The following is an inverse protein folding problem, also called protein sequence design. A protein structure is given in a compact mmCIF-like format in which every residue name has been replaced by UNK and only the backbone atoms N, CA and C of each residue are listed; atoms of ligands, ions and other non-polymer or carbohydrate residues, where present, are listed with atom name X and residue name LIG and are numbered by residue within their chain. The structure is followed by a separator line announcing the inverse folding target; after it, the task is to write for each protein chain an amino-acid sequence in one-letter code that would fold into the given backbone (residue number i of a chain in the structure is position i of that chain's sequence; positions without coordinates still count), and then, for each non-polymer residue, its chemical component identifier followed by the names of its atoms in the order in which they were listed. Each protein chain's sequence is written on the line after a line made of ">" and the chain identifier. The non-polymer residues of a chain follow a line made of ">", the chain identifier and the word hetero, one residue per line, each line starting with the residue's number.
data_IF_129319370923
#
_entry.id   IF_129319370923
#
_cell.length_a   1.000
_cell.length_b   1.000
_cell.length_c   1.000
_cell.angle_alpha   90.00
_cell.angle_beta   90.00
_cell.angle_gamma   90.00
#
_symmetry.space_group_name_H-M   'P 1'
#
loop_
_entity.id
_entity.type
_entity.pdbx_description
1 polymer ?
#
# COMPACT_ATOMS: atom_id res chain seq x y z
N UNK A 1 -6.39 -5.98 13.85
CA UNK A 1 -5.64 -4.95 13.54
C UNK A 1 -5.21 -5.56 11.55
N UNK A 2 -4.79 -5.06 10.89
CA UNK A 2 -4.32 -5.77 9.33
C UNK A 2 -2.58 -5.09 9.37
N UNK A 3 -1.59 -6.03 9.19
CA UNK A 3 -0.32 -5.42 8.91
C UNK A 3 0.24 -5.66 7.56
N UNK A 4 0.17 -4.37 6.70
CA UNK A 4 0.78 -4.49 5.60
C UNK A 4 2.32 -4.09 5.26
N UNK A 5 2.95 -5.63 4.93
CA UNK A 5 4.29 -5.05 4.32
C UNK A 5 4.41 -4.29 2.98
N UNK A 6 5.30 -3.18 3.69
CA UNK A 6 5.75 -1.93 2.97
C UNK A 6 6.73 -2.43 1.42
N UNK A 7 6.51 -2.23 0.75
CA UNK A 7 7.36 -2.72 -0.75
C UNK A 7 7.41 -4.10 -0.59
N UNK A 8 7.65 -5.00 0.11
CA UNK A 8 7.63 -6.47 0.11
C UNK A 8 7.66 -7.24 -1.24
N UNK A 9 6.93 -5.94 -1.97
CA UNK A 9 6.60 -7.14 -3.16
C UNK A 9 7.32 -6.40 -4.69
N UNK A 10 8.00 -5.15 -4.17
CA UNK A 10 9.01 -4.74 -4.79
C UNK A 10 10.20 -5.67 -4.91
N UNK A 11 10.51 -6.95 -4.77
CA UNK A 11 11.45 -7.59 -4.95
C UNK A 11 11.06 -9.10 -4.65
N UNK A 12 11.39 -10.13 -5.11
CA UNK A 12 11.13 -11.73 -4.84
C UNK A 12 11.55 -12.20 -3.50
N UNK A 13 12.79 -11.25 -3.08
CA UNK A 13 13.56 -12.08 -1.48
C UNK A 13 12.43 -11.41 -0.80
N UNK A 14 12.43 -9.96 -0.75
CA UNK A 14 11.23 -9.57 0.39
C UNK A 14 10.02 -10.08 0.01
N UNK A 15 9.21 -10.24 -0.84
CA UNK A 15 8.02 -11.06 -0.82
C UNK A 15 7.90 -12.29 -0.24
N UNK A 16 8.96 -13.15 -0.34
CA UNK A 16 8.91 -14.56 0.22
C UNK A 16 9.08 -14.33 1.85
N UNK A 17 9.93 -13.03 2.31
CA UNK A 17 10.31 -12.92 3.42
C UNK A 17 8.71 -12.47 4.27
N UNK A 18 8.17 -11.38 3.47
CA UNK A 18 6.87 -11.09 4.32
C UNK A 18 5.95 -11.97 3.99
N UNK A 19 5.52 -13.04 3.43
CA UNK A 19 4.57 -13.58 3.04
C UNK A 19 4.48 -14.60 4.72
N UNK A 20 5.15 -15.13 5.54
CA UNK A 20 5.39 -15.40 6.29
C UNK A 20 4.55 -14.61 7.52
N UNK A 21 4.75 -13.18 7.22
CA UNK A 21 3.98 -12.76 8.90
C UNK A 21 3.45 -11.29 8.71
N UNK A 22 2.83 -10.45 7.39
CA UNK A 22 2.14 -9.78 7.05
C UNK A 22 0.79 -10.30 6.27
N UNK A 23 -0.20 -9.36 6.63
CA UNK A 23 -1.46 -9.72 6.18
C UNK A 23 -1.88 -9.69 4.37
N UNK A 24 -1.01 -8.59 4.45
CA UNK A 24 -1.00 -8.19 2.75
C UNK A 24 0.79 -7.48 2.30
N UNK A 25 0.74 -7.80 1.16
CA UNK A 25 2.09 -6.68 1.00
C UNK A 25 2.02 -5.72 -0.16
N UNK A 26 2.37 -5.22 -0.08
CA UNK A 26 2.48 -3.62 -0.79
C UNK A 26 3.21 -3.59 -1.87
N UNK A 27 2.63 -3.31 -3.10
CA UNK A 27 3.71 -3.24 -4.73
C UNK A 27 3.48 -1.80 -5.14
N UNK A 28 4.77 -1.34 -5.27
CA UNK A 28 4.64 0.31 -5.57
C UNK A 28 4.69 -0.18 -7.23
N UNK A 29 3.41 0.08 -8.10
CA UNK A 29 2.85 -0.42 -9.43
C UNK A 29 3.06 0.77 -10.06
N UNK A 30 4.22 0.86 -11.56
CA UNK A 30 4.48 1.79 -12.26
C UNK A 30 3.93 1.17 -14.06
N UNK A 31 3.88 2.52 -14.67
CA UNK A 31 3.94 2.08 -16.34
C UNK A 31 5.52 1.99 -16.64
N UNK A 32 5.84 0.71 -17.21
CA UNK A 32 7.10 0.49 -17.60
C UNK A 32 6.96 0.94 -19.14
N UNK A 33 8.61 0.93 -19.89
CA UNK A 33 7.94 1.54 -20.93
C UNK A 33 7.19 0.39 -22.13
N UNK A 34 6.54 0.73 -22.91
CA UNK A 34 5.49 0.63 -23.58
C UNK A 34 4.57 -0.25 -22.70
N UNK A 35 4.02 -1.61 -23.12
CA UNK A 35 2.72 -1.81 -21.96
C UNK A 35 2.87 -2.60 -20.92
N UNK A 36 4.46 -2.43 -20.31
CA UNK A 36 4.54 -3.59 -19.50
C UNK A 36 4.20 -2.68 -17.91
N UNK A 37 3.70 -3.38 -17.02
CA UNK A 37 3.94 -2.84 -15.94
C UNK A 37 5.34 -3.29 -14.95
N UNK A 38 5.71 -2.48 -14.10
CA UNK A 38 6.94 -2.29 -13.78
C UNK A 38 6.36 -2.23 -11.74
N UNK A 39 7.39 -2.70 -10.79
CA UNK A 39 7.87 -3.00 -9.53
C UNK A 39 9.05 -2.20 -9.44
N UNK A 40 8.61 -1.28 -8.62
CA UNK A 40 9.75 -0.07 -8.37
C UNK A 40 9.29 0.94 -6.96
N UNK A 41 10.78 1.19 -6.52
CA UNK A 41 10.76 2.41 -5.35
C UNK A 41 10.76 3.45 -5.97
N UNK A 42 11.83 3.36 -7.25
CA UNK A 42 12.46 4.35 -7.52
C UNK A 42 11.49 4.98 -8.51
N UNK A 43 11.96 6.19 -8.79
CA UNK A 43 11.36 7.46 -9.45
C UNK A 43 12.16 7.42 -10.63
N UNK A 44 10.65 7.43 -11.68
CA UNK A 44 11.72 7.67 -13.02
C UNK A 44 12.05 9.27 -13.46
N UNK A 45 13.55 9.87 -13.86
CA UNK A 45 13.54 10.90 -14.00
C UNK A 45 13.24 11.56 -15.63
N UNK A 46 12.33 11.68 -15.58
CA UNK A 46 11.82 12.92 -16.89
C UNK A 46 13.02 13.87 -17.33
N UNK A 47 13.52 14.09 -18.42
CA UNK A 47 13.20 13.27 -19.99
C UNK A 47 14.46 12.19 -20.00
N UNK A 48 15.29 11.31 -18.60
CA UNK A 48 16.42 10.78 -19.38
C UNK A 48 15.99 9.36 -19.26
N UNK A 49 15.03 9.08 -18.60
CA UNK A 49 14.33 7.78 -18.43
C UNK A 49 15.01 7.22 -17.19
N UNK A 50 16.11 7.95 -16.50
CA UNK A 50 17.09 6.95 -15.55
C UNK A 50 16.04 7.45 -14.49
N UNK A 51 16.35 5.92 -13.80
CA UNK A 51 15.74 5.71 -12.41
C UNK A 51 16.45 6.36 -11.35
N UNK A 52 15.47 7.23 -10.50
CA UNK A 52 16.25 7.86 -9.24
C UNK A 52 16.04 7.35 -7.99
N UNK A 53 16.55 7.22 -6.93
CA UNK A 53 16.52 6.86 -5.41
C UNK A 53 17.31 7.36 -4.32
N UNK A 54 17.07 7.90 -3.53
CA UNK A 54 17.67 8.28 -2.44
C UNK A 54 18.66 8.95 -2.64
N UNK A 55 18.65 10.42 -4.08
CA UNK A 55 19.95 11.23 -4.17
C UNK A 55 21.05 10.57 -4.86
N UNK A 56 20.81 9.33 -5.61
CA UNK A 56 21.56 8.96 -6.96
C UNK A 56 21.02 8.83 -8.13
N UNK A 57 21.31 8.19 -9.03
CA UNK A 57 20.73 7.63 -10.14
C UNK A 57 21.45 6.37 -10.21
N UNK A 58 20.30 5.44 -10.26
CA UNK A 58 20.29 3.87 -10.96
C UNK A 58 21.55 3.60 -11.60
N UNK A 59 22.23 2.87 -12.31
CA UNK A 59 23.03 2.30 -13.20
C UNK A 59 21.65 1.79 -14.61
N UNK A 60 22.35 2.53 -15.75
CA UNK A 60 21.72 2.51 -16.80
C UNK A 60 21.06 0.98 -17.32
N UNK A 61 19.69 0.39 -17.73
CA UNK A 61 19.78 -0.84 -17.44
C UNK A 61 18.88 -1.71 -16.80
N UNK A 62 18.93 -1.12 -15.32
CA UNK A 62 18.18 -1.40 -14.24
C UNK A 62 16.64 -1.29 -14.71
N UNK A 63 16.00 -2.14 -15.38
CA UNK A 63 14.29 -1.80 -15.58
C UNK A 63 13.87 -2.51 -14.17
N UNK A 64 12.46 -1.58 -13.97
CA UNK A 64 11.98 -2.25 -12.68
C UNK A 64 11.54 -3.98 -12.90
N UNK A 65 11.18 -4.70 -12.26
CA UNK A 65 10.91 -5.81 -11.83
C UNK A 65 9.89 -5.57 -12.83
N UNK A 66 9.36 -6.85 -13.89
CA UNK A 66 8.23 -6.92 -14.21
C UNK A 66 6.84 -7.49 -13.14
N UNK A 67 5.93 -6.60 -13.06
CA UNK A 67 4.89 -6.91 -12.06
C UNK A 67 4.46 -9.21 -12.63
N UNK A 68 4.50 -9.29 -13.59
CA UNK A 68 4.02 -10.06 -13.93
C UNK A 68 5.49 -11.23 -13.17
N UNK A 69 6.98 -11.17 -12.55
CA UNK A 69 7.67 -11.94 -12.32
C UNK A 69 7.45 -12.08 -10.61
N UNK A 70 6.65 -11.01 -10.16
CA UNK A 70 6.33 -10.63 -8.80
C UNK A 70 5.27 -11.67 -8.51
N UNK A 71 4.17 -11.62 -9.43
CA UNK A 71 2.88 -12.56 -9.28
C UNK A 71 3.23 -14.38 -9.28
N UNK A 72 4.03 -14.46 -10.08
CA UNK A 72 4.40 -16.26 -10.38
C UNK A 72 5.08 -16.28 -9.52
N UNK A 73 6.34 -15.38 -8.39
CA UNK A 73 6.55 -15.90 -7.68
C UNK A 73 6.30 -15.75 -6.28
N UNK A 74 5.01 -15.05 -6.17
CA UNK A 74 4.07 -15.42 -5.09
C UNK A 74 3.61 -16.49 -4.57
N UNK A 75 2.93 -16.91 -3.42
CA UNK A 75 2.48 -17.87 -2.57
C UNK A 75 0.88 -17.29 -3.56
N UNK A 76 0.10 -18.47 -3.82
CA UNK A 76 -1.55 -18.32 -4.70
C UNK A 76 -2.16 -17.42 -2.95
N UNK A 77 -2.09 -17.45 -2.01
CA UNK A 77 -2.95 -16.79 -0.69
C UNK A 77 -2.78 -15.69 -0.56
N UNK A 78 -1.56 -15.16 -1.05
CA UNK A 78 -0.70 -14.03 -1.32
C UNK A 78 -1.75 -12.96 -1.58
N UNK A 79 -2.27 -11.87 -0.55
CA UNK A 79 -2.83 -10.30 -0.82
C UNK A 79 -1.97 -9.82 -0.95
N UNK A 80 -2.25 -9.14 -1.99
CA UNK A 80 -1.83 -7.77 -2.61
C UNK A 80 -2.41 -6.71 -2.70
N UNK A 81 -1.65 -5.80 -2.06
CA UNK A 81 -1.86 -3.99 -1.99
C UNK A 81 -0.71 -3.25 -3.02
N UNK A 82 -1.79 -3.11 -4.17
CA UNK A 82 -1.42 -2.20 -4.99
C UNK A 82 -1.10 -0.82 -5.10
N UNK A 83 -0.51 0.13 -4.88
CA UNK A 83 -0.16 1.26 -4.62
C UNK A 83 0.55 1.90 -6.11
N UNK A 84 -0.43 2.58 -6.54
CA UNK A 84 -0.27 2.84 -8.45
C UNK A 84 0.53 4.12 -8.50
N UNK A 85 2.02 3.92 -9.01
CA UNK A 85 2.56 5.20 -8.92
C UNK A 85 2.48 5.74 -10.09
N UNK A 86 1.58 6.43 -10.59
CA UNK A 86 0.79 7.26 -11.87
C UNK A 86 -0.27 8.17 -11.92
N UNK A 87 -0.33 8.87 -12.81
CA UNK A 87 -1.38 9.70 -12.77
C UNK A 87 -2.54 9.77 -13.82
N UNK A 88 -2.27 8.62 -14.73
CA UNK A 88 -3.03 8.30 -16.08
C UNK A 88 -3.81 6.81 -15.64
N UNK A 89 -5.14 6.72 -16.85
CA UNK A 89 -5.83 5.75 -16.12
C UNK A 89 -5.37 4.28 -17.23
N UNK A 90 -3.73 4.72 -18.10
CA UNK A 90 -3.64 3.41 -18.94
C UNK A 90 -2.66 2.62 -17.47
N UNK A 91 -1.88 2.86 -17.31
CA UNK A 91 -1.80 2.84 -15.44
C UNK A 91 -2.21 1.70 -14.83
N UNK A 92 -3.81 2.05 -14.74
CA UNK A 92 -4.96 1.41 -13.57
C UNK A 92 -5.25 0.16 -14.74
N UNK A 93 -5.71 0.39 -15.53
CA UNK A 93 -6.14 -0.79 -16.65
C UNK A 93 -4.87 -1.77 -17.29
N UNK A 94 -3.50 -1.31 -17.66
CA UNK A 94 -2.61 -2.64 -17.08
C UNK A 94 -2.09 -3.20 -16.26
N UNK A 95 -2.68 -2.41 -15.04
CA UNK A 95 -2.36 -3.39 -13.69
C UNK A 95 -3.90 -4.29 -13.20
N UNK A 96 -4.77 -3.54 -13.57
CA UNK A 96 -5.74 -4.78 -13.56
C UNK A 96 -5.77 -5.41 -15.05
N UNK A 97 -5.37 -5.79 -16.07
CA UNK A 97 -4.72 -6.70 -16.58
C UNK A 97 -4.06 -7.59 -16.00
N UNK A 98 -2.66 -7.05 -15.27
CA UNK A 98 -1.37 -7.86 -15.09
C UNK A 98 -1.93 -8.76 -13.63
N UNK A 99 -2.54 -8.04 -12.53
CA UNK A 99 -3.42 -8.37 -11.79
C UNK A 99 -4.17 -10.07 -12.03
N UNK A 100 -4.80 -10.31 -13.50
CA UNK A 100 -5.44 -11.19 -13.56
C UNK A 100 -6.67 -11.34 -13.23
N UNK A 101 -7.23 -12.53 -12.11
CA UNK A 101 -8.07 -12.62 -11.83
C UNK A 101 -7.87 -13.45 -10.16
N UNK A 102 -6.61 -12.54 -9.79
CA UNK A 102 -6.19 -12.95 -8.38
C UNK A 102 -6.88 -11.76 -7.12
N UNK A 103 -7.27 -12.32 -6.52
CA UNK A 103 -8.62 -12.17 -5.78
C UNK A 103 -7.76 -12.59 -3.96
N UNK A 104 -8.59 -12.26 -2.42
CA UNK A 104 -8.60 -10.70 -2.88
C UNK A 104 -7.65 -9.49 -3.02
N UNK A 105 -7.88 -8.29 -3.17
CA UNK A 105 -6.83 -7.56 -3.55
C UNK A 105 -7.43 -6.42 -2.80
N UNK A 106 -5.49 -5.41 -2.64
CA UNK A 106 -6.49 -4.09 -2.31
C UNK A 106 -5.62 -3.35 -3.30
N UNK A 107 -6.21 -1.75 -3.49
CA UNK A 107 -5.70 -0.50 -4.47
C UNK A 107 -5.88 0.09 -4.15
N UNK A 108 -4.71 1.05 -4.27
CA UNK A 108 -4.37 2.81 -3.76
C UNK A 108 -3.83 3.75 -4.91
N UNK A 109 -3.76 4.78 -4.28
CA UNK A 109 -3.50 5.74 -5.49
C UNK A 109 -3.50 6.76 -4.53
N UNK A 110 -2.74 8.29 -4.72
CA UNK A 110 -2.45 9.17 -4.58
C UNK A 110 -3.75 10.46 -6.26
N UNK A 111 -3.46 9.84 -7.10
CA UNK A 111 -4.30 10.18 -8.33
C UNK A 111 -5.80 9.41 -8.35
N UNK A 112 -7.18 9.91 -7.13
CA UNK A 112 -8.22 9.02 -7.38
C UNK A 112 -8.62 8.56 -8.40
N UNK A 113 -9.16 9.47 -9.60
CA UNK A 113 -9.23 9.46 -10.33
C UNK A 113 -9.30 7.99 -11.35
N UNK A 114 -7.81 7.58 -11.11
CA UNK A 114 -7.61 6.19 -11.99
C UNK A 114 -8.12 5.08 -10.75
N UNK A 115 -8.55 4.93 -10.28
CA UNK A 115 -8.95 3.92 -9.55
C UNK A 115 -10.40 3.36 -9.90
N UNK A 116 -11.36 4.51 -10.72
CA UNK A 116 -11.90 3.54 -11.94
C UNK A 116 -12.10 2.03 -12.02
N UNK A 117 -10.56 2.18 -12.71
CA UNK A 117 -10.64 1.05 -13.19
C UNK A 117 -10.41 -0.23 -12.73
N UNK A 118 -11.09 -0.24 -10.92
CA UNK A 118 -10.98 -1.05 -10.07
C UNK A 118 -12.31 -1.07 -9.54
N UNK A 119 -13.17 -0.04 -9.62
CA UNK A 119 -14.71 -0.08 -8.62
C UNK A 119 -15.45 -1.04 -9.22
N UNK A 120 -15.93 -2.17 -10.07
CA UNK A 120 -16.26 -3.17 -10.20
C UNK A 120 -15.93 -4.50 -10.33
N UNK A 121 -14.38 -4.22 -9.76
CA UNK A 121 -13.76 -5.33 -9.83
C UNK A 121 -13.96 -6.35 -8.35
N UNK A 122 -14.72 -7.70 -8.56
CA UNK A 122 -14.87 -8.54 -7.17
C UNK A 122 -13.96 -8.42 -6.19
N UNK A 123 -14.16 -8.70 -5.03
CA UNK A 123 -13.38 -8.95 -3.99
C UNK A 123 -12.06 -8.05 -3.59
N UNK A 124 -12.60 -6.63 -4.44
CA UNK A 124 -11.32 -5.59 -4.45
C UNK A 124 -12.02 -4.32 -3.43
N UNK A 125 -10.98 -4.10 -2.52
CA UNK A 125 -10.42 -3.01 -1.15
C UNK A 125 -10.29 -1.25 -2.76
N UNK A 126 -10.86 -0.61 -3.05
CA UNK A 126 -10.64 0.55 -3.15
C UNK A 126 -9.97 1.88 -2.32
N UNK A 127 -9.18 2.25 -2.24
CA UNK A 127 -8.47 2.75 -0.90
C UNK A 127 -8.05 3.99 -1.68
N UNK A 128 -8.08 5.57 -0.71
CA UNK A 128 -7.66 6.54 -1.52
C UNK A 128 -6.72 6.85 -0.57
N UNK A 129 -5.43 7.45 -1.48
CA UNK A 129 -3.94 8.31 -0.21
C UNK A 129 -3.72 9.13 0.12
N UNK A 130 -3.49 9.42 1.08
CA UNK A 130 -3.09 10.82 1.33
C UNK A 130 -1.91 11.00 2.26
N UNK A 131 -1.18 11.88 1.66
CA UNK A 131 0.31 11.80 1.94
C UNK A 131 0.70 13.55 2.85
N UNK A 132 -0.09 14.43 2.71
CA UNK A 132 0.22 15.56 2.95
C UNK A 132 -1.24 16.59 3.60
N UNK A 133 -1.12 17.20 3.86
CA UNK A 133 -2.48 17.91 4.86
C UNK A 133 -3.23 18.83 3.40
N UNK A 134 -2.75 18.81 2.28
CA UNK A 134 -3.50 19.84 1.58
C UNK A 134 -4.38 18.51 0.52
N UNK A 135 -3.34 16.67 0.48
CA UNK A 135 -4.37 15.89 -0.35
C UNK A 135 -5.42 15.39 1.01
N UNK A 136 -5.29 15.44 2.54
CA UNK A 136 -5.90 14.97 3.16
C UNK A 136 -7.00 16.26 2.91
N UNK A 137 -7.07 17.77 2.87
CA UNK A 137 -8.16 18.25 3.32
C UNK A 137 -8.76 18.36 1.46
N UNK A 138 -8.22 18.20 0.90
CA UNK A 138 -9.35 17.65 -0.55
C UNK A 138 -9.93 16.63 -0.61
N UNK A 139 -9.41 15.16 -0.08
CA UNK A 139 -9.89 14.25 0.58
C UNK A 139 -11.18 14.56 1.52
N UNK A 140 -11.24 15.55 2.17
CA UNK A 140 -12.11 16.06 3.20
C UNK A 140 -13.30 16.57 2.52
N UNK A 141 -13.04 17.06 1.09
CA UNK A 141 -14.28 18.03 0.75
C UNK A 141 -14.69 17.26 -0.18
N UNK A 142 -13.77 16.23 -0.92
CA UNK A 142 -14.88 15.54 -2.38
C UNK A 142 -15.90 14.53 -1.82
N UNK A 143 -16.70 15.10 -2.63
CA UNK A 143 -17.80 13.57 -2.38
C UNK A 143 -17.24 12.55 -3.01
N UNK A 144 -17.49 11.39 -2.28
CA UNK A 144 -17.27 10.22 -2.97
C UNK A 144 -19.05 9.52 -3.67
N UNK A 145 -18.81 9.89 -4.88
CA UNK A 145 -20.27 9.37 -5.64
C UNK A 145 -19.93 7.97 -5.85
N UNK A 146 -18.47 7.13 -5.26
CA UNK A 146 -18.62 5.36 -5.24
C UNK A 146 -18.35 5.07 -3.78
N UNK A 147 -18.86 4.18 -3.73
CA UNK A 147 -18.73 3.20 -2.33
C UNK A 147 -17.05 2.93 -2.00
N UNK A 148 -16.44 3.94 -1.23
CA UNK A 148 -15.30 4.03 -0.88
C UNK A 148 -15.04 2.05 0.21
N UNK A 149 -14.20 1.67 0.19
CA UNK A 149 -13.42 0.80 0.95
C UNK A 149 -12.73 1.16 2.79
N UNK A 150 -11.54 2.27 2.32
CA UNK A 150 -10.99 3.13 3.14
C UNK A 150 -10.88 4.09 2.69
N UNK A 151 -9.16 4.86 3.51
CA UNK A 151 -8.48 6.02 3.08
C UNK A 151 -7.15 4.94 3.81
N UNK A 152 -6.09 5.91 2.96
CA UNK A 152 -4.58 5.49 3.71
C UNK A 152 -3.96 6.93 3.89
N UNK A 153 -3.30 7.42 5.06
CA UNK A 153 -3.13 8.48 5.48
C UNK A 153 -1.46 8.56 5.88
N UNK A 154 -0.95 9.31 5.94
CA UNK A 154 0.34 9.37 6.81
C UNK A 154 -0.12 9.29 8.13
N UNK A 155 0.96 8.54 8.95
CA UNK A 155 0.82 8.80 10.10
C UNK A 155 0.58 10.22 11.28
N UNK A 156 1.42 11.18 10.68
CA UNK A 156 1.76 12.40 11.11
C UNK A 156 0.08 13.48 10.89
N UNK A 157 -0.82 12.81 10.21
CA UNK A 157 -2.05 13.79 9.97
C UNK A 157 -3.02 13.33 10.58
N UNK A 158 -2.72 11.70 11.22
CA UNK A 158 -4.33 11.40 12.44
C UNK A 158 -3.62 11.83 13.44
N UNK A 159 -5.07 13.12 14.00
CA UNK A 159 -5.33 12.80 15.33
C UNK A 159 -6.71 12.44 15.53
N UNK A 160 -7.01 12.52 16.68
CA UNK A 160 -8.48 11.80 16.63
C UNK A 160 -9.46 12.59 16.01
N UNK A 161 -9.59 13.98 15.71
CA UNK A 161 -10.23 14.71 15.03
C UNK A 161 -10.37 14.21 13.39
N UNK A 162 -8.84 13.97 12.70
CA UNK A 162 -8.70 13.44 11.71
C UNK A 162 -9.32 11.82 11.30
N UNK A 163 -9.35 11.33 12.50
CA UNK A 163 -9.59 10.05 12.30
C UNK A 163 -11.11 9.85 12.43
N UNK A 164 -11.65 10.50 13.26
CA UNK A 164 -13.04 10.79 13.46
C UNK A 164 -13.70 11.01 12.18
N UNK A 165 -13.43 12.02 11.64
CA UNK A 165 -13.70 12.22 10.10
C UNK A 165 -13.17 11.54 8.86
N UNK A 166 -12.14 10.38 9.54
CA UNK A 166 -12.06 9.70 8.57
C UNK A 166 -13.10 8.30 8.29
N UNK A 167 -13.75 8.16 9.52
CA UNK A 167 -14.29 7.29 9.55
C UNK A 167 -15.40 6.62 8.59
N UNK A 168 -16.11 7.76 8.35
CA UNK A 168 -17.05 8.04 7.51
C UNK A 168 -16.66 7.66 6.04
N UNK A 169 -15.01 7.08 5.25
CA UNK A 169 -14.96 6.46 4.23
C UNK A 169 -14.79 4.85 4.29
N UNK A 170 -14.91 4.44 5.36
CA UNK A 170 -14.77 3.08 5.74
C UNK A 170 -13.23 2.52 6.30
N UNK A 171 -12.75 1.76 5.91
CA UNK A 171 -11.16 0.98 7.04
C UNK A 171 -10.07 2.38 6.55
N UNK A 172 -9.11 2.40 8.06
CA UNK A 172 -8.34 3.87 7.96
C UNK A 172 -7.45 2.84 7.63
N UNK A 173 -5.99 2.93 7.28
CA UNK A 173 -4.56 2.87 7.20
C UNK A 173 -4.09 3.99 7.56
N UNK A 174 -2.68 3.49 7.44
CA UNK A 174 -1.36 4.14 7.95
C UNK A 174 -0.60 4.09 7.57
N UNK A 175 1.07 5.02 7.15
CA UNK A 175 2.55 4.12 6.91
C UNK A 175 3.09 5.30 7.40
N UNK A 176 4.41 4.99 7.48
CA UNK A 176 5.43 5.52 8.25
C UNK A 176 5.13 5.35 10.13
N UNK A 177 4.30 4.49 10.15
CA UNK A 177 5.01 4.37 12.08
C UNK A 177 6.43 3.28 12.11
N UNK A 178 6.78 3.40 13.50
CA UNK A 178 8.23 3.00 13.37
C UNK A 178 8.37 2.36 14.94
N UNK A 179 7.31 2.06 16.02
CA UNK A 179 7.52 1.45 17.03
C UNK A 179 5.95 0.79 17.52
N UNK A 180 5.74 -0.17 18.57
CA UNK A 180 4.92 -0.83 19.00
C UNK A 180 3.92 0.20 19.49
N UNK A 181 4.71 0.73 20.65
CA UNK A 181 3.12 1.58 21.30
C UNK A 181 2.50 2.88 20.23
N UNK A 182 2.84 3.32 19.21
CA UNK A 182 2.31 3.91 18.25
C UNK A 182 1.15 2.98 17.15
N UNK A 183 2.04 1.82 17.19
CA UNK A 183 0.55 1.16 16.37
C UNK A 183 -0.63 0.46 17.41
N UNK A 184 -0.15 0.63 18.67
CA UNK A 184 -0.99 -0.02 19.54
C UNK A 184 -2.31 0.94 19.64
N UNK A 185 -1.80 2.69 19.99
CA UNK A 185 -2.48 3.60 20.24
C UNK A 185 -3.25 3.82 19.13
N UNK A 186 -2.54 3.71 18.00
CA UNK A 186 -3.93 3.84 16.65
C UNK A 186 -4.99 2.77 16.53
N UNK A 187 -4.20 1.46 17.07
CA UNK A 187 -5.64 0.64 16.69
C UNK A 187 -6.14 1.03 17.85
N UNK A 188 -6.19 1.78 19.04
CA UNK A 188 -7.02 1.92 19.85
C UNK A 188 -7.77 3.21 19.60
N UNK A 189 -7.58 3.73 18.93
CA UNK A 189 -8.05 5.36 18.17
C UNK A 189 -9.17 4.64 16.87
N UNK A 190 -9.19 3.47 16.50
CA UNK A 190 -9.74 2.94 15.18
C UNK A 190 -9.67 2.81 13.79
N UNK A 191 -8.06 2.92 14.45
CA UNK A 191 -7.01 2.39 12.51
C UNK A 191 -7.33 1.17 12.41
N UNK A 192 -7.54 0.13 11.47
CA UNK A 192 -7.70 -0.53 10.85
C UNK A 192 -6.72 -1.58 10.18
N UNK A 193 -5.25 -0.60 10.34
CA UNK A 193 -4.37 -1.60 9.51
C UNK A 193 -3.33 -0.12 9.71
N UNK A 194 -1.79 -1.13 9.50
CA UNK A 194 -0.81 -0.30 9.39
C UNK A 194 0.55 -1.02 8.18
N UNK A 195 0.87 0.11 7.17
CA UNK A 195 1.89 -0.18 6.37
C UNK A 195 3.66 -0.31 7.03
N UNK A 196 4.10 -1.22 6.76
CA UNK A 196 5.47 -1.09 7.95
C UNK A 196 6.64 -1.36 7.00
N UNK A 197 7.73 -0.44 6.83
CA UNK A 197 9.15 -0.76 6.42
C UNK A 197 9.79 -1.88 6.87
N UNK A 198 9.76 -1.64 9.04
CA UNK A 198 10.54 -2.51 9.10
C UNK A 198 9.17 -4.14 10.02
N UNK A 199 9.33 -5.38 9.50
CA UNK A 199 8.57 -6.40 9.46
C UNK A 199 8.62 -7.23 11.20
N UNK A 200 10.23 -6.91 11.67
CA UNK A 200 10.01 -7.13 12.87
C UNK A 200 9.24 -6.39 14.05
N UNK A 201 8.73 -5.51 13.75
CA UNK A 201 7.33 -5.03 14.21
C UNK A 201 6.17 -5.53 14.10
N UNK A 202 6.13 -6.60 12.98
CA UNK A 202 4.57 -7.00 12.72
C UNK A 202 4.01 -7.90 13.85
N UNK A 203 4.84 -9.26 14.41
CA UNK A 203 4.70 -9.59 15.86
C UNK A 203 4.58 -9.33 17.15
N UNK A 204 5.63 -8.79 17.69
CA UNK A 204 5.28 -7.91 19.05
C UNK A 204 3.57 -7.15 18.60
N UNK A 205 3.90 -6.02 17.84
CA UNK A 205 2.30 -5.53 17.69
C UNK A 205 0.91 -5.82 17.45
N UNK A 206 1.55 -7.45 16.77
CA UNK A 206 0.30 -8.48 16.81
C UNK A 206 -0.63 -8.84 17.96
N UNK A 207 0.51 -9.26 19.01
CA UNK A 207 0.41 -9.92 20.38
C UNK A 207 -0.04 -8.63 20.67
N UNK A 208 0.28 -7.27 20.93
CA UNK A 208 -0.48 -6.55 21.63
C UNK A 208 -1.42 -5.98 20.95
N UNK A 209 -1.85 -5.87 20.58
CA UNK A 209 -2.96 -5.82 19.74
C UNK A 209 -4.14 -6.67 19.43
N UNK A 210 -3.79 -7.78 19.90
CA UNK A 210 -4.99 -8.83 20.35
C UNK A 210 -5.54 -9.35 21.67
N UNK A 211 -4.39 -8.46 22.29
CA UNK A 211 -4.71 -8.61 23.76
C UNK A 211 -4.34 -9.96 24.38
N UNK A 212 -3.54 -11.01 23.93
CA UNK A 212 -2.81 -11.98 24.08
C UNK A 212 -1.67 -11.49 25.27
N UNK A 213 -1.50 -12.18 26.51
CA UNK A 213 -0.97 -11.70 27.40
C UNK A 213 0.81 -12.36 27.01
N UNK A 214 1.73 -11.46 27.33
CA UNK A 214 2.90 -12.02 27.11
C UNK A 214 3.04 -13.05 28.09
N UNK A 215 3.62 -14.46 27.21
CA UNK A 215 3.93 -15.59 27.52
C UNK A 215 5.16 -14.91 28.78
N UNK A 216 5.22 -15.51 29.89
CA UNK A 216 5.75 -15.02 30.72
C UNK A 216 6.89 -16.16 30.57
N UNK A 217 8.07 -15.36 30.10
CA UNK A 217 9.54 -16.70 29.99
C UNK A 217 10.03 -16.73 31.68
N UNK A 218 9.68 -17.68 32.33
CA UNK A 218 10.06 -17.99 33.25
C UNK A 218 11.76 -18.98 32.70
#
# INVERSE_FOLDING_TARGET
>A
MEFISHRAGNSIGRLREAESIADVIEVDVHLGVGTRVEVRHAKLLWPTRRLWDRWYLLPRGEDGLAFGDILDAAAPSTVFWLDLKGFTSRLSRRARVAIGDREPLVVSTKPWWILKAFADRPNTRVIRSAGNRTELLLLMRMPSRAKLHGVVVHHRLLTDATIERLKRFGQIYTWSVHDVESIVRLHERGVSGVILDDLSLIEPARRATSGEPEASTT
#
